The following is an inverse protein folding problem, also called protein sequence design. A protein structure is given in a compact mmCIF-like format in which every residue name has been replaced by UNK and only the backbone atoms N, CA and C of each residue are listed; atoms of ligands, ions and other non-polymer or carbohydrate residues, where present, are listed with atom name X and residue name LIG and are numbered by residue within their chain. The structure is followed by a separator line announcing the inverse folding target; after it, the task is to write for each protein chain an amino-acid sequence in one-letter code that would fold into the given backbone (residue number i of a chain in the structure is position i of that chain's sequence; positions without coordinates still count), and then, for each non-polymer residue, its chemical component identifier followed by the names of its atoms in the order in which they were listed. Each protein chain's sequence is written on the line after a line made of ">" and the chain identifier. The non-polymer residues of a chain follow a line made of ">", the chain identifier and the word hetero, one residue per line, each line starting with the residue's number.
data_IF_637209098785
#
_entry.id   IF_637209098785
#
_cell.length_a   1.000
_cell.length_b   1.000
_cell.length_c   1.000
_cell.angle_alpha   90.00
_cell.angle_beta   90.00
_cell.angle_gamma   90.00
#
_symmetry.space_group_name_H-M   'P 1'
#
loop_
_entity.id
_entity.type
_entity.pdbx_description
1 polymer ?
#
# COMPACT_ATOMS: atom_id res chain seq x y z
N UNK A 1 27.09 -27.68 2.66
CA UNK A 1 25.42 -27.70 2.95
C UNK A 1 25.02 -26.29 3.61
N UNK A 2 23.90 -25.73 2.63
CA UNK A 2 23.43 -25.96 1.56
C UNK A 2 23.14 -24.21 1.54
N UNK A 3 22.80 -23.89 0.17
CA UNK A 3 22.74 -22.43 -0.28
C UNK A 3 21.36 -21.98 -0.41
N UNK A 4 20.51 -21.61 0.26
CA UNK A 4 19.74 -21.34 0.48
C UNK A 4 19.53 -19.93 0.02
N UNK A 5 19.26 -20.03 -1.50
CA UNK A 5 19.46 -18.62 -2.15
C UNK A 5 17.61 -18.09 -1.79
N UNK A 6 17.70 -17.42 -1.14
CA UNK A 6 16.26 -16.57 -0.45
C UNK A 6 15.90 -15.88 -1.75
N UNK A 7 15.03 -16.39 -2.40
CA UNK A 7 14.19 -15.86 -3.04
C UNK A 7 12.81 -15.08 -2.38
N UNK A 8 13.19 -13.53 -1.99
CA UNK A 8 12.19 -12.46 -2.08
C UNK A 8 11.35 -11.95 -3.44
N UNK A 9 10.28 -11.81 -3.57
CA UNK A 9 9.33 -11.39 -4.37
C UNK A 9 8.80 -11.53 -5.78
N UNK A 10 7.67 -11.61 -5.99
CA UNK A 10 6.41 -11.58 -7.38
C UNK A 10 5.25 -12.28 -6.28
N UNK A 11 5.61 -12.57 -4.79
CA UNK A 11 5.09 -13.48 -4.34
C UNK A 11 3.90 -13.19 -3.50
N UNK A 12 4.09 -11.53 -2.79
CA UNK A 12 3.20 -11.09 -2.20
C UNK A 12 1.61 -10.47 -2.66
N UNK A 13 1.13 -10.94 -4.02
CA UNK A 13 -0.04 -10.79 -4.00
C UNK A 13 -1.16 -11.87 -5.21
N UNK A 14 -2.20 -11.89 -4.87
CA UNK A 14 -3.46 -12.79 -4.77
C UNK A 14 -3.22 -13.69 -6.44
N UNK A 15 -3.27 -15.08 -6.40
CA UNK A 15 -3.43 -15.63 -7.38
C UNK A 15 -4.34 -15.20 -8.62
N UNK A 16 -5.46 -14.29 -8.64
CA UNK A 16 -6.00 -13.88 -9.40
C UNK A 16 -5.74 -12.47 -9.77
N UNK A 17 -4.58 -11.74 -9.56
CA UNK A 17 -3.97 -11.18 -10.30
C UNK A 17 -2.40 -11.88 -10.94
N UNK A 18 -2.37 -12.51 -10.62
CA UNK A 18 -1.24 -13.83 -11.33
C UNK A 18 -2.06 -14.35 -12.09
N UNK A 19 -3.11 -14.55 -12.23
CA UNK A 19 -4.11 -14.79 -13.68
C UNK A 19 -4.15 -14.22 -14.40
N UNK A 20 -4.83 -12.98 -14.49
CA UNK A 20 -5.20 -12.17 -15.35
C UNK A 20 -4.14 -11.97 -16.23
N UNK A 21 -2.50 -11.97 -15.58
CA UNK A 21 -0.99 -12.26 -16.74
C UNK A 21 -1.13 -13.18 -17.52
N UNK A 22 -1.21 -14.36 -17.07
CA UNK A 22 -1.35 -15.44 -17.65
C UNK A 22 -2.17 -15.72 -19.13
N UNK A 23 -3.53 -15.42 -18.64
CA UNK A 23 -4.57 -15.31 -19.58
C UNK A 23 -4.78 -14.32 -20.59
N UNK A 24 -3.62 -13.32 -20.71
CA UNK A 24 -3.77 -12.26 -21.82
C UNK A 24 -2.13 -12.68 -22.68
N UNK A 25 -1.26 -13.61 -21.86
CA UNK A 25 -0.33 -13.85 -22.90
C UNK A 25 -0.99 -15.40 -23.51
N UNK A 26 -1.51 -16.19 -22.99
CA UNK A 26 -2.08 -16.99 -23.71
C UNK A 26 -3.05 -16.31 -24.51
N UNK A 27 -3.83 -15.58 -24.77
CA UNK A 27 -4.60 -15.06 -25.54
C UNK A 27 -4.23 -14.18 -26.66
N UNK A 28 -3.16 -13.83 -26.69
CA UNK A 28 -2.33 -13.25 -27.57
C UNK A 28 -1.66 -14.51 -28.12
N UNK A 29 -1.01 -15.20 -28.07
CA UNK A 29 -0.63 -16.54 -28.71
C UNK A 29 -1.58 -16.91 -29.59
N UNK A 30 -2.68 -17.66 -29.02
CA UNK A 30 -3.52 -18.31 -30.05
C UNK A 30 -4.46 -17.19 -30.84
N UNK A 31 -4.95 -16.13 -30.43
CA UNK A 31 -5.11 -15.01 -31.87
C UNK A 31 -4.34 -14.54 -32.87
N UNK A 32 -2.94 -15.01 -32.60
CA UNK A 32 -1.76 -14.67 -33.77
C UNK A 32 -2.33 -16.45 -34.27
N UNK A 33 -2.67 -17.17 -34.03
CA UNK A 33 -2.92 -18.43 -34.71
C UNK A 33 -4.15 -18.95 -35.90
N UNK A 34 -5.09 -18.29 -35.59
CA UNK A 34 -6.40 -18.34 -36.43
C UNK A 34 -6.75 -17.15 -37.22
N UNK A 35 -6.60 -16.72 -38.24
CA UNK A 35 -7.13 -16.12 -39.29
C UNK A 35 -7.82 -16.64 -39.74
N UNK A 36 -8.98 -16.02 -39.92
CA UNK A 36 -10.07 -16.35 -41.32
C UNK A 36 -11.32 -17.01 -40.95
N UNK A 37 -12.49 -16.46 -40.74
CA UNK A 37 -13.46 -17.42 -41.44
C UNK A 37 -14.84 -16.70 -40.81
N UNK A 38 -15.75 -16.36 -41.83
CA UNK A 38 -17.14 -16.36 -41.63
C UNK A 38 -17.91 -15.91 -40.20
N UNK A 39 -18.92 -15.05 -40.83
CA UNK A 39 -19.58 -14.77 -41.67
C UNK A 39 -21.39 -14.31 -41.01
N UNK A 40 -21.64 -13.39 -41.34
CA UNK A 40 -23.18 -12.57 -41.10
C UNK A 40 -24.70 -13.46 -40.26
N UNK A 41 -25.19 -12.38 -39.18
CA UNK A 41 -26.26 -13.54 -39.25
C UNK A 41 -27.53 -12.76 -38.18
N UNK A 42 -28.04 -12.11 -38.78
CA UNK A 42 -29.66 -11.01 -38.06
C UNK A 42 -30.11 -12.21 -37.27
N UNK A 43 -30.98 -11.68 -36.11
CA UNK A 43 -32.17 -11.61 -35.65
C UNK A 43 -32.77 -11.22 -34.28
N UNK A 44 -33.75 -10.16 -35.02
CA UNK A 44 -34.83 -9.57 -33.95
C UNK A 44 -35.74 -10.41 -33.59
N UNK A 45 -36.59 -10.09 -32.47
CA UNK A 45 -37.27 -10.34 -31.45
C UNK A 45 -37.54 -11.45 -30.44
N UNK A 46 -38.06 -10.74 -29.10
CA UNK A 46 -39.36 -10.12 -28.58
C UNK A 46 -40.10 -10.95 -28.05
N UNK A 47 -40.57 -10.64 -27.45
CA UNK A 47 -42.22 -10.94 -26.49
C UNK A 47 -41.33 -11.87 -25.14
N UNK A 48 -42.05 -11.95 -23.60
CA UNK A 48 -42.93 -10.80 -23.52
C UNK A 48 -43.57 -11.57 -21.36
N UNK A 49 -43.86 -10.53 -21.31
CA UNK A 49 -45.18 -10.32 -20.37
C UNK A 49 -45.32 -10.99 -18.57
N UNK A 50 -45.55 -10.29 -17.62
CA UNK A 50 -46.66 -11.13 -16.37
C UNK A 50 -45.91 -11.74 -15.39
N UNK A 51 -46.54 -11.46 -14.19
CA UNK A 51 -47.43 -10.35 -13.44
C UNK A 51 -46.61 -11.21 -12.31
N UNK A 52 -46.78 -9.76 -11.15
CA UNK A 52 -47.50 -9.64 -9.94
C UNK A 52 -47.37 -10.47 -8.89
N UNK A 53 -47.57 -9.75 -7.52
CA UNK A 53 -48.09 -10.41 -6.38
C UNK A 53 -46.55 -10.87 -5.15
N UNK A 54 -47.01 -10.89 -3.72
CA UNK A 54 -47.22 -9.58 -3.02
C UNK A 54 -46.83 -10.07 -1.34
N UNK A 55 -46.76 -8.79 -0.71
CA UNK A 55 -46.97 -9.24 0.53
C UNK A 55 -46.07 -9.52 1.86
N UNK A 56 -45.85 -8.89 2.43
CA UNK A 56 -45.27 -7.94 3.78
C UNK A 56 -44.99 -8.89 4.76
N UNK A 57 -45.13 -7.94 6.09
CA UNK A 57 -44.65 -8.77 7.50
C UNK A 57 -43.28 -9.24 7.54
N UNK A 58 -42.21 -9.22 8.85
CA UNK A 58 -42.58 -8.25 9.76
C UNK A 58 -41.42 -8.24 10.65
N UNK A 59 -40.98 -7.40 11.57
CA UNK A 59 -40.03 -7.77 13.18
C UNK A 59 -38.42 -8.12 12.59
N UNK A 60 -38.12 -6.75 13.89
CA UNK A 60 -36.54 -6.55 13.64
C UNK A 60 -35.67 -7.50 14.33
N UNK A 61 -34.34 -7.16 14.09
CA UNK A 61 -33.53 -7.81 15.22
C UNK A 61 -32.13 -7.05 14.67
N UNK A 62 -31.54 -5.95 15.32
CA UNK A 62 -29.92 -6.07 15.72
C UNK A 62 -29.15 -5.15 13.95
N UNK A 63 -29.56 -4.03 13.61
CA UNK A 63 -28.60 -3.31 13.11
C UNK A 63 -27.03 -3.16 13.31
N UNK A 64 -26.44 -3.79 12.87
CA UNK A 64 -25.01 -3.57 13.19
C UNK A 64 -24.35 -2.37 13.32
N UNK A 65 -23.98 -1.44 14.13
CA UNK A 65 -23.82 0.02 14.24
C UNK A 65 -22.71 0.22 12.97
N UNK A 66 -22.95 0.34 11.99
CA UNK A 66 -21.98 0.74 11.25
C UNK A 66 -22.12 2.30 11.35
N UNK A 67 -21.07 2.45 11.92
CA UNK A 67 -20.36 3.80 11.98
C UNK A 67 -20.23 4.52 11.31
N UNK A 68 -20.51 5.01 10.64
CA UNK A 68 -20.48 6.10 9.40
C UNK A 68 -19.17 6.68 9.59
N UNK A 69 -18.11 6.32 8.98
CA UNK A 69 -16.51 6.86 9.20
C UNK A 69 -16.62 8.64 9.19
N UNK A 70 -16.33 9.50 10.73
CA UNK A 70 -16.42 10.67 10.36
C UNK A 70 -14.65 10.90 10.19
N UNK A 71 -14.93 12.53 9.06
CA UNK A 71 -14.23 12.48 8.55
C UNK A 71 -13.35 13.39 9.82
N UNK A 72 -12.01 12.98 10.21
CA UNK A 72 -11.37 13.15 10.97
C UNK A 72 -10.18 14.36 10.92
N UNK A 73 -9.80 15.32 11.13
CA UNK A 73 -8.37 16.26 10.14
C UNK A 73 -7.25 16.50 11.15
N UNK A 74 -6.03 16.63 10.59
CA UNK A 74 -5.01 16.89 10.92
C UNK A 74 -4.31 18.23 10.32
N UNK A 75 -3.35 18.57 11.22
CA UNK A 75 -2.77 19.97 10.89
C UNK A 75 -2.09 20.04 9.66
N UNK A 76 -0.89 18.89 9.15
CA UNK A 76 -0.36 18.48 8.56
C UNK A 76 -0.76 17.99 6.58
N UNK A 77 -1.07 18.48 6.07
CA UNK A 77 -1.27 18.50 4.91
C UNK A 77 -0.42 18.44 3.74
N UNK A 78 0.27 17.38 3.52
CA UNK A 78 1.22 17.63 2.08
C UNK A 78 0.62 18.19 0.78
N UNK A 79 1.54 18.88 -0.22
CA UNK A 79 0.73 19.28 -1.25
C UNK A 79 0.93 18.25 -2.39
N UNK A 80 0.12 18.17 -3.50
CA UNK A 80 0.83 17.05 -4.84
C UNK A 80 2.42 17.56 -5.13
N UNK A 81 2.58 16.60 -5.62
CA UNK A 81 4.21 16.62 -6.25
C UNK A 81 5.27 17.26 -5.16
N UNK A 82 5.04 16.77 -3.93
CA UNK A 82 6.07 16.90 -2.73
C UNK A 82 6.88 16.23 -3.09
N UNK A 83 7.80 16.29 -3.22
CA UNK A 83 9.20 15.31 -3.69
C UNK A 83 9.34 14.56 -2.40
N UNK A 84 10.02 13.60 -2.15
CA UNK A 84 10.55 12.70 -0.89
C UNK A 84 11.61 11.81 -1.32
N UNK A 85 11.96 10.97 -0.20
CA UNK A 85 12.64 10.20 0.36
C UNK A 85 12.18 8.65 1.00
N UNK A 86 12.27 7.47 0.56
CA UNK A 86 11.98 7.03 1.43
C UNK A 86 13.39 5.35 1.60
N UNK A 87 13.26 5.67 3.11
CA UNK A 87 14.75 4.38 3.58
C UNK A 87 14.16 3.67 4.64
N UNK A 88 13.56 2.58 4.38
CA UNK A 88 13.26 1.44 5.21
C UNK A 88 14.60 0.53 5.97
N UNK A 89 15.59 0.37 5.12
CA UNK A 89 16.50 -0.23 5.44
C UNK A 89 18.04 0.30 5.19
N UNK A 90 18.26 1.21 5.97
CA UNK A 90 19.78 1.39 6.05
C UNK A 90 20.75 0.10 5.47
N UNK A 91 21.02 -0.13 4.31
CA UNK A 91 21.90 -1.51 4.02
C UNK A 91 23.48 -1.08 4.95
N UNK A 92 23.97 -2.16 5.45
CA UNK A 92 25.29 -2.56 6.41
C UNK A 92 24.74 -1.74 7.42
N UNK A 93 23.65 -1.33 8.43
CA UNK A 93 23.38 -0.66 9.41
C UNK A 93 24.35 0.59 9.08
N UNK A 94 23.74 1.58 7.79
CA UNK A 94 24.79 2.62 7.57
C UNK A 94 23.48 3.49 8.04
N UNK A 95 23.86 4.55 8.59
CA UNK A 95 22.79 5.94 8.67
C UNK A 95 21.43 6.69 7.72
N UNK A 96 20.70 6.71 7.98
CA UNK A 96 19.94 7.34 6.56
C UNK A 96 20.83 9.04 6.24
N UNK A 97 20.59 8.58 5.29
CA UNK A 97 21.00 9.56 4.10
C UNK A 97 20.53 10.75 4.30
N UNK A 98 21.22 11.79 4.89
CA UNK A 98 20.06 13.23 4.36
C UNK A 98 20.68 13.87 3.50
N UNK A 99 22.02 13.66 2.53
CA UNK A 99 22.18 14.08 1.43
C UNK A 99 21.20 14.47 0.19
N UNK A 100 19.82 13.78 0.49
CA UNK A 100 18.41 13.80 -0.48
C UNK A 100 18.32 15.43 -0.13
N UNK A 101 17.81 16.11 -0.94
CA UNK A 101 17.43 17.27 -1.13
C UNK A 101 15.54 16.87 -1.45
N UNK A 102 15.38 16.57 -0.39
CA UNK A 102 13.68 16.19 -0.31
C UNK A 102 13.20 16.52 1.21
N UNK A 103 12.06 17.26 1.03
CA UNK A 103 11.32 17.81 2.29
C UNK A 103 10.44 16.94 2.96
N UNK A 104 10.10 15.73 2.55
CA UNK A 104 9.64 14.61 3.32
C UNK A 104 10.43 13.54 3.37
N UNK A 105 10.62 12.79 3.97
CA UNK A 105 11.31 11.38 4.45
C UNK A 105 10.66 10.63 5.13
N UNK A 106 10.41 9.39 4.46
CA UNK A 106 9.92 8.27 4.97
C UNK A 106 11.08 7.34 5.83
N UNK A 107 10.86 6.48 7.11
CA UNK A 107 11.53 6.43 7.41
C UNK A 107 11.18 5.15 8.66
N UNK A 108 11.56 4.06 8.44
CA UNK A 108 11.38 2.86 9.59
C UNK A 108 10.96 3.79 10.97
N UNK A 109 10.00 3.19 11.69
CA UNK A 109 9.39 3.39 13.16
C UNK A 109 10.51 3.01 13.76
N UNK A 110 10.80 2.08 14.21
CA UNK A 110 11.93 1.31 15.06
C UNK A 110 13.16 0.99 14.73
N UNK A 111 13.71 1.37 13.61
CA UNK A 111 14.96 1.11 13.47
C UNK A 111 15.44 2.59 13.08
N UNK A 112 15.05 3.81 12.97
CA UNK A 112 15.29 5.28 13.91
C UNK A 112 14.83 5.53 15.18
N UNK A 113 15.57 6.24 15.78
CA UNK A 113 15.92 6.93 16.84
C UNK A 113 15.35 8.18 16.41
N UNK A 114 14.62 8.59 17.81
CA UNK A 114 14.44 10.04 18.21
C UNK A 114 15.08 11.19 17.59
N UNK A 115 16.26 11.20 17.91
CA UNK A 115 17.41 12.20 17.11
C UNK A 115 17.54 12.05 15.76
N UNK A 116 17.58 11.13 14.99
CA UNK A 116 17.77 11.49 13.91
C UNK A 116 16.42 11.94 13.17
N UNK A 117 14.88 11.64 13.66
CA UNK A 117 14.21 12.67 13.06
C UNK A 117 13.75 13.75 13.54
N UNK A 118 14.35 14.26 14.95
CA UNK A 118 14.69 15.55 14.96
C UNK A 118 15.65 16.41 14.32
N UNK A 119 16.80 15.66 13.98
CA UNK A 119 17.50 16.23 12.70
C UNK A 119 17.17 16.32 11.57
N UNK A 120 16.58 15.94 10.72
CA UNK A 120 15.34 15.97 9.66
C UNK A 120 14.92 17.45 9.82
N UNK A 121 13.65 17.37 11.00
CA UNK A 121 12.97 18.43 11.21
C UNK A 121 13.62 19.90 11.59
N UNK A 122 15.12 19.70 12.10
CA UNK A 122 16.10 20.62 11.95
C UNK A 122 16.62 21.22 10.90
N UNK A 123 16.49 20.30 9.75
CA UNK A 123 16.61 20.78 8.46
C UNK A 123 14.97 21.48 7.60
N UNK A 124 14.30 21.52 8.23
CA UNK A 124 13.19 21.78 7.76
C UNK A 124 12.07 20.66 7.27
N UNK A 125 12.60 19.03 7.16
CA UNK A 125 12.05 18.38 6.75
C UNK A 125 10.74 17.89 7.67
N UNK A 126 9.89 17.26 7.04
CA UNK A 126 8.60 16.72 7.57
C UNK A 126 9.18 15.01 7.12
N UNK A 127 8.84 13.97 8.50
CA UNK A 127 9.43 12.71 8.95
C UNK A 127 7.94 11.45 8.91
N UNK A 128 7.64 10.94 8.00
CA UNK A 128 7.43 9.91 8.17
C UNK A 128 7.66 8.57 8.36
N UNK A 129 7.05 8.23 9.91
CA UNK A 129 7.22 6.99 9.83
C UNK A 129 6.58 5.77 9.58
N UNK A 130 7.29 4.56 8.81
CA UNK A 130 6.93 3.81 8.32
C UNK A 130 6.57 2.25 9.65
N UNK A 131 5.52 1.96 9.35
CA UNK A 131 5.54 0.57 10.31
C UNK A 131 4.63 -0.66 9.31
N UNK A 132 4.55 -1.94 9.87
CA UNK A 132 3.51 -2.92 9.13
C UNK A 132 2.32 -2.64 9.99
N UNK A 133 1.47 -2.63 9.97
CA UNK A 133 -0.01 -2.50 10.40
C UNK A 133 -1.11 -3.62 10.16
N UNK A 134 -0.65 -4.20 9.08
CA UNK A 134 -1.72 -5.36 8.52
C UNK A 134 -0.42 -6.87 8.33
N UNK A 135 0.48 -6.60 8.84
CA UNK A 135 1.47 -8.17 8.76
C UNK A 135 2.49 -7.93 10.25
N UNK A 136 3.00 -8.99 10.72
CA UNK A 136 3.51 -9.67 11.86
C UNK A 136 4.80 -9.30 11.32
N UNK A 137 5.69 -8.82 12.19
CA UNK A 137 6.93 -8.83 11.94
C UNK A 137 7.86 -9.43 12.83
N UNK A 138 8.58 -10.72 13.01
CA UNK A 138 9.46 -11.63 13.87
C UNK A 138 10.68 -10.88 14.65
N UNK A 139 11.45 -10.53 14.36
CA UNK A 139 12.33 -9.18 14.04
C UNK A 139 11.84 -8.15 15.00
N UNK A 140 10.56 -7.44 15.17
CA UNK A 140 10.22 -6.77 16.01
C UNK A 140 9.83 -6.75 17.72
N UNK A 141 10.64 -5.66 18.15
CA UNK A 141 10.60 -6.03 19.70
C UNK A 141 9.27 -6.28 20.29
N UNK A 142 8.34 -6.22 19.81
CA UNK A 142 6.91 -6.50 20.26
C UNK A 142 6.48 -7.39 19.68
N UNK A 143 7.39 -7.89 18.87
CA UNK A 143 6.38 -9.39 18.34
C UNK A 143 5.78 -10.44 19.10
N UNK A 144 6.48 -10.36 20.69
CA UNK A 144 6.20 -11.34 22.22
C UNK A 144 4.77 -10.79 22.01
N UNK A 145 3.94 -9.58 21.82
CA UNK A 145 2.73 -9.13 22.70
C UNK A 145 1.44 -10.04 21.38
N UNK A 146 2.08 -10.24 19.96
CA UNK A 146 0.88 -11.12 19.22
C UNK A 146 0.83 -12.28 19.57
N UNK A 147 -0.60 -12.71 19.84
CA UNK A 147 -0.76 -13.66 19.72
C UNK A 147 -1.05 -14.71 18.84
N UNK A 148 -0.70 -15.98 18.69
CA UNK A 148 -1.33 -16.80 17.84
C UNK A 148 -2.11 -16.86 16.59
N UNK A 149 -3.19 -16.55 17.33
CA UNK A 149 -5.09 -16.30 16.59
C UNK A 149 -4.74 -14.86 16.13
N UNK A 150 -4.03 -14.18 16.60
CA UNK A 150 -3.91 -12.78 15.44
C UNK A 150 -3.26 -12.97 14.22
N UNK A 151 -2.08 -14.07 13.95
CA UNK A 151 -1.54 -14.08 13.05
C UNK A 151 -2.26 -15.50 11.89
N UNK A 152 -1.83 -15.06 10.75
CA UNK A 152 -2.50 -15.83 9.66
C UNK A 152 -1.15 -16.63 8.64
N UNK A 153 -1.43 -16.92 7.41
CA UNK A 153 -0.37 -17.08 6.71
C UNK A 153 1.19 -16.52 6.51
N UNK A 154 2.31 -17.05 6.22
CA UNK A 154 3.25 -16.52 5.66
C UNK A 154 2.72 -15.03 4.88
N UNK A 155 3.72 -14.04 5.40
CA UNK A 155 3.84 -13.16 3.84
C UNK A 155 4.83 -13.48 2.60
N UNK A 156 4.32 -13.62 1.60
CA UNK A 156 4.70 -14.40 0.57
C UNK A 156 6.14 -13.82 -0.05
N UNK A 157 7.04 -13.83 -0.32
CA UNK A 157 8.73 -13.08 -0.73
C UNK A 157 9.41 -12.69 1.04
N UNK A 158 8.65 -12.33 2.42
CA UNK A 158 9.26 -12.03 3.44
C UNK A 158 8.94 -12.97 4.40
N UNK A 159 10.22 -13.62 4.79
CA UNK A 159 10.73 -14.34 5.51
C UNK A 159 10.51 -14.34 7.40
N UNK A 160 9.80 -14.71 7.97
CA UNK A 160 9.51 -13.87 9.11
C UNK A 160 8.76 -13.31 9.70
N UNK A 161 6.98 -12.97 8.17
CA UNK A 161 6.71 -11.76 8.05
C UNK A 161 5.44 -12.77 8.25
N UNK A 162 4.01 -12.61 8.87
CA UNK A 162 2.63 -12.64 8.40
C UNK A 162 1.50 -12.13 8.61
N UNK A 163 0.85 -12.87 7.67
CA UNK A 163 -0.24 -11.83 7.47
C UNK A 163 -1.57 -11.54 9.04
N UNK A 164 -2.16 -10.35 9.23
CA UNK A 164 -2.82 -10.47 10.81
C UNK A 164 -4.11 -10.03 10.78
N UNK A 165 -4.94 -10.52 11.88
CA UNK A 165 -6.02 -10.34 11.64
C UNK A 165 -6.75 -8.66 12.44
N UNK A 166 -6.82 -8.18 11.50
CA UNK A 166 -7.34 -6.77 11.68
C UNK A 166 -8.40 -6.31 12.36
N UNK A 167 -9.44 -7.56 12.56
CA UNK A 167 -10.28 -7.35 13.25
C UNK A 167 -10.11 -7.68 15.18
N UNK A 168 -8.73 -8.35 15.20
CA UNK A 168 -8.53 -8.82 16.41
C UNK A 168 -8.45 -7.10 17.12
N UNK A 169 -8.92 -7.25 18.47
CA UNK A 169 -8.80 -6.32 19.21
C UNK A 169 -7.07 -6.03 20.30
N UNK A 170 -6.48 -7.10 19.93
CA UNK A 170 -5.02 -7.60 20.46
C UNK A 170 -4.14 -6.78 19.15
N UNK A 171 -4.08 -6.30 18.22
CA UNK A 171 -3.68 -6.22 16.73
C UNK A 171 -4.18 -4.63 16.74
N UNK A 172 -5.14 -4.33 17.26
CA UNK A 172 -5.59 -3.07 17.20
C UNK A 172 -4.93 -2.34 18.90
N UNK A 173 -4.55 -2.92 19.49
CA UNK A 173 -3.99 -2.82 21.09
C UNK A 173 -2.40 -2.35 20.41
N UNK A 174 -1.53 -3.29 19.94
CA UNK A 174 -0.61 -3.17 19.51
C UNK A 174 -0.29 -2.22 18.51
N UNK A 175 -0.99 -1.83 17.61
CA UNK A 175 -0.91 -0.71 16.91
C UNK A 175 -0.95 0.37 17.44
N UNK A 176 -2.16 0.50 18.12
CA UNK A 176 -2.06 1.70 19.10
C UNK A 176 -0.66 2.03 19.79
N UNK A 177 0.12 1.06 20.46
CA UNK A 177 1.25 1.43 20.95
C UNK A 177 2.46 1.71 19.94
N UNK A 178 2.15 1.29 18.79
CA UNK A 178 3.70 1.81 17.81
C UNK A 178 2.99 3.00 17.25
N UNK A 179 1.48 4.05 17.52
CA UNK A 179 1.16 5.05 17.09
C UNK A 179 1.55 5.98 18.36
N UNK A 180 1.87 5.36 19.56
CA UNK A 180 2.08 5.80 20.59
C UNK A 180 4.07 6.24 20.47
N UNK A 181 4.13 4.96 19.96
CA UNK A 181 6.14 5.29 19.52
C UNK A 181 6.39 6.42 18.61
N UNK A 182 5.65 6.45 18.06
CA UNK A 182 5.21 7.43 16.99
C UNK A 182 5.34 8.99 17.24
N UNK A 183 4.54 9.58 17.99
CA UNK A 183 4.25 9.96 18.59
C UNK A 183 5.51 10.72 19.70
N UNK A 184 6.15 9.71 20.27
CA UNK A 184 7.22 9.80 21.43
C UNK A 184 8.11 10.37 20.51
N UNK A 185 8.29 9.57 19.61
CA UNK A 185 9.70 9.77 18.39
C UNK A 185 9.76 11.09 18.09
N UNK A 186 8.56 11.93 17.85
CA UNK A 186 8.39 13.26 17.47
C UNK A 186 7.76 12.78 15.40
N UNK A 187 7.25 12.14 15.28
CA UNK A 187 6.99 11.48 13.92
C UNK A 187 5.71 12.76 13.73
N UNK A 188 5.85 13.22 12.13
CA UNK A 188 4.81 14.18 11.73
C UNK A 188 3.94 13.67 11.06
N UNK A 189 4.02 12.31 10.47
CA UNK A 189 2.83 11.36 10.30
C UNK A 189 3.38 9.83 10.05
N UNK A 190 2.75 8.82 9.55
CA UNK A 190 2.84 7.52 9.51
C UNK A 190 2.21 6.71 8.27
N UNK A 191 3.01 6.02 7.74
CA UNK A 191 3.05 5.20 6.55
C UNK A 191 2.34 3.59 6.86
N UNK A 192 1.13 3.28 7.26
CA UNK A 192 0.86 1.83 7.70
C UNK A 192 0.63 0.82 6.77
N UNK A 193 1.60 0.10 6.82
CA UNK A 193 2.28 -1.39 5.48
C UNK A 193 0.84 -1.96 5.15
N UNK A 194 0.61 -2.89 4.52
CA UNK A 194 0.14 -4.85 4.61
C UNK A 194 -1.31 -4.40 4.59
N UNK A 195 -1.96 -2.88 4.75
CA UNK A 195 -3.48 -2.62 4.71
C UNK A 195 -4.05 -3.42 3.59
N UNK A 196 -3.75 -4.42 2.78
CA UNK A 196 -4.25 -4.83 1.67
C UNK A 196 -4.71 -6.42 1.70
N UNK A 197 -4.21 -6.94 3.22
CA UNK A 197 -4.51 -8.60 3.34
C UNK A 197 -5.78 -9.54 2.43
N UNK A 198 -6.53 -8.62 2.46
CA UNK A 198 -8.31 -8.79 1.99
C UNK A 198 -7.76 -9.07 0.43
N UNK A 199 -6.91 -9.05 -0.22
CA UNK A 199 -6.37 -9.16 -2.00
C UNK A 199 -5.29 -10.35 -1.78
N UNK A 200 -4.58 -10.93 -0.77
CA UNK A 200 -4.07 -12.03 -0.77
C UNK A 200 -4.58 -13.41 -0.30
N UNK A 201 -3.34 -14.20 -0.14
CA UNK A 201 -3.37 -15.93 0.52
C UNK A 201 -2.96 -15.13 2.16
N UNK A 202 -4.05 -14.97 2.76
CA UNK A 202 -3.75 -14.10 4.39
C UNK A 202 -4.08 -15.63 5.25
N UNK A 203 -4.95 -16.61 5.01
CA UNK A 203 -5.18 -17.82 5.80
C UNK A 203 -6.33 -16.87 6.80
N UNK A 204 -6.87 -15.87 6.97
CA UNK A 204 -7.66 -15.06 7.86
C UNK A 204 -9.35 -15.34 7.40
N UNK A 205 -9.30 -14.93 6.24
CA UNK A 205 -10.60 -14.55 5.10
C UNK A 205 -11.19 -13.31 5.13
N UNK A 206 -10.02 -12.56 5.38
CA UNK A 206 -10.23 -11.17 5.55
C UNK A 206 -10.59 -10.58 4.30
N UNK A 207 -11.73 -9.44 4.79
CA UNK A 207 -12.42 -8.87 3.62
C UNK A 207 -12.36 -7.62 3.42
N UNK A 208 -12.92 -7.06 2.17
CA UNK A 208 -12.21 -5.66 2.04
C UNK A 208 -12.86 -4.55 3.14
N UNK A 209 -14.28 -4.81 2.96
CA UNK A 209 -15.13 -4.48 4.44
C UNK A 209 -14.28 -4.19 5.69
N UNK A 210 -13.66 -4.93 6.48
CA UNK A 210 -12.64 -5.20 7.19
C UNK A 210 -11.52 -4.37 7.40
N UNK A 211 -10.92 -4.31 5.76
CA UNK A 211 -9.84 -3.63 5.80
C UNK A 211 -9.99 -1.88 5.45
N UNK A 212 -11.50 -1.70 4.86
CA UNK A 212 -12.34 -0.76 5.35
C UNK A 212 -11.76 0.25 6.45
N UNK A 213 -12.55 -0.57 7.73
CA UNK A 213 -12.98 -0.32 8.71
C UNK A 213 -11.72 -0.01 9.70
N UNK A 214 -10.49 -1.02 9.47
CA UNK A 214 -9.38 -1.41 10.06
C UNK A 214 -8.57 -0.19 9.77
N UNK A 215 -8.17 0.32 8.40
CA UNK A 215 -7.81 1.63 7.94
C UNK A 215 -8.08 3.17 8.22
N UNK A 216 -10.10 3.18 8.23
CA UNK A 216 -10.38 4.36 8.70
C UNK A 216 -10.11 4.67 10.56
N UNK A 217 -10.01 3.63 11.17
CA UNK A 217 -9.48 3.13 12.40
C UNK A 217 -8.09 3.67 12.88
N UNK A 218 -7.56 3.30 12.29
CA UNK A 218 -6.17 3.76 12.22
C UNK A 218 -5.96 5.05 11.65
N UNK A 219 -6.87 5.50 10.58
CA UNK A 219 -6.88 7.26 10.72
C UNK A 219 -7.13 8.15 11.74
N UNK A 220 -8.24 7.29 12.20
CA UNK A 220 -8.52 7.85 13.34
C UNK A 220 -8.12 8.35 14.87
N UNK A 221 -7.26 7.38 15.36
CA UNK A 221 -6.12 6.74 15.73
C UNK A 221 -4.76 7.75 15.45
N UNK A 222 -4.44 7.50 14.51
CA UNK A 222 -3.27 9.04 13.69
C UNK A 222 -3.74 10.25 14.16
N UNK A 223 -5.15 10.63 13.70
CA UNK A 223 -5.43 12.03 13.66
C UNK A 223 -5.72 12.17 15.22
N UNK A 224 -6.13 11.63 15.97
CA UNK A 224 -6.41 11.67 17.54
C UNK A 224 -4.76 11.86 18.49
N UNK A 225 -3.93 11.83 17.73
CA UNK A 225 -2.65 11.68 18.39
C UNK A 225 -1.56 13.04 17.38
N UNK A 226 -2.24 13.99 16.60
CA UNK A 226 -1.56 15.07 15.60
C UNK A 226 -0.76 14.20 14.81
N UNK A 227 -1.19 12.37 14.08
CA UNK A 227 -0.31 12.43 13.33
C UNK A 227 -1.08 11.97 12.06
N UNK A 228 -0.85 12.87 10.98
CA UNK A 228 -1.27 12.43 9.13
C UNK A 228 -1.15 10.95 9.35
N UNK A 229 -1.52 11.01 8.15
CA UNK A 229 -1.69 9.40 7.65
C UNK A 229 -2.21 8.58 6.29
N UNK A 230 -1.36 8.18 5.58
CA UNK A 230 -1.30 7.76 3.97
C UNK A 230 -2.20 6.24 4.07
N UNK A 231 -2.43 6.14 2.82
CA UNK A 231 -2.91 5.04 2.27
C UNK A 231 -1.91 4.21 1.67
N UNK A 232 -1.41 3.07 2.15
CA UNK A 232 -0.27 1.96 1.54
C UNK A 232 -1.06 1.31 0.16
N UNK A 233 -0.61 1.42 -1.04
CA UNK A 233 -1.38 0.50 -2.05
C UNK A 233 -2.95 0.65 -1.98
N UNK A 234 -3.48 -0.16 -1.53
CA UNK A 234 -4.85 -0.80 -1.45
C UNK A 234 -5.85 0.10 -2.39
N UNK A 235 -5.83 0.39 -3.73
CA UNK A 235 -6.31 1.09 -4.86
C UNK A 235 -7.73 0.78 -4.69
N UNK A 236 -8.28 -0.45 -4.58
CA UNK A 236 -9.47 -1.14 -4.35
C UNK A 236 -10.42 -0.35 -3.55
N UNK A 237 -9.57 0.39 -2.07
CA UNK A 237 -10.56 0.63 -1.10
C UNK A 237 -10.46 2.57 -1.06
N UNK A 238 -9.87 2.92 -2.07
CA UNK A 238 -9.75 4.37 -2.09
C UNK A 238 -10.69 5.02 -1.83
N UNK A 239 -12.14 5.08 -2.36
CA UNK A 239 -13.24 5.70 -2.34
C UNK A 239 -13.67 5.39 -1.22
N UNK A 240 -13.71 4.53 -0.17
CA UNK A 240 -14.19 4.47 1.43
C UNK A 240 -13.41 4.64 2.09
N UNK A 241 -12.06 5.05 2.16
CA UNK A 241 -10.65 5.75 3.17
C UNK A 241 -10.35 7.06 2.88
N UNK A 242 -10.07 7.78 1.28
CA UNK A 242 -9.61 8.82 0.87
C UNK A 242 -9.98 10.22 1.58
N UNK A 243 -11.24 10.37 2.21
CA UNK A 243 -11.65 11.60 2.74
C UNK A 243 -10.62 11.78 4.29
N UNK A 244 -10.40 9.97 4.96
CA UNK A 244 -9.62 10.18 6.41
C UNK A 244 -8.06 10.63 6.01
N UNK A 245 -7.61 10.01 4.53
CA UNK A 245 -5.96 9.56 4.66
C UNK A 245 -5.29 11.61 4.21
N UNK A 246 -3.71 11.61 4.06
CA UNK A 246 -3.11 13.53 3.67
C UNK A 246 -2.62 12.53 2.47
N UNK A 247 -2.11 11.63 2.19
CA UNK A 247 -1.40 10.96 0.97
C UNK A 247 -1.96 9.40 0.52
N UNK A 248 -1.30 8.87 -0.58
CA UNK A 248 -1.21 7.53 -1.02
C UNK A 248 0.45 6.81 -1.05
N UNK A 249 0.94 6.18 -0.37
CA UNK A 249 2.05 5.62 -0.65
C UNK A 249 1.60 4.44 -1.76
N UNK A 250 2.35 4.50 -3.01
CA UNK A 250 2.15 3.61 -4.21
C UNK A 250 3.27 2.87 -4.36
N UNK A 251 3.58 1.92 -4.66
CA UNK A 251 4.19 0.83 -5.41
C UNK A 251 3.65 0.09 -6.76
N UNK A 252 5.08 0.22 -7.70
CA UNK A 252 4.87 -0.47 -8.79
C UNK A 252 3.04 0.21 -10.01
N UNK A 253 2.62 0.97 -9.45
CA UNK A 253 1.59 1.69 -10.47
C UNK A 253 1.67 1.18 -11.68
N UNK A 254 3.24 2.11 -12.30
CA UNK A 254 3.54 2.23 -13.70
C UNK A 254 3.62 0.71 -14.27
N UNK A 255 4.74 -0.14 -13.50
CA UNK A 255 4.75 -1.23 -13.72
C UNK A 255 3.45 -2.20 -14.21
N UNK A 256 2.49 -2.17 -13.33
CA UNK A 256 1.07 -2.73 -13.48
C UNK A 256 0.24 -2.09 -14.35
N UNK A 257 0.22 -1.21 -14.61
CA UNK A 257 -0.73 -0.20 -15.39
C UNK A 257 -2.02 -0.14 -14.41
N UNK A 258 -1.79 0.77 -13.09
CA UNK A 258 -2.61 0.53 -12.39
C UNK A 258 -2.21 2.41 -11.88
N UNK A 259 -1.44 2.85 -12.01
CA UNK A 259 -1.94 4.65 -11.57
C UNK A 259 -2.46 5.47 -11.86
N UNK A 260 -3.66 4.71 -12.98
CA UNK A 260 -5.27 5.98 -12.50
C UNK A 260 -6.13 5.91 -11.82
N UNK A 261 -5.89 4.62 -10.93
CA UNK A 261 -6.70 3.95 -10.07
C UNK A 261 -6.25 5.02 -8.74
N UNK A 262 -5.11 5.28 -8.61
CA UNK A 262 -4.18 6.09 -7.43
C UNK A 262 -4.27 7.94 -7.36
N UNK A 263 -4.62 8.08 -8.97
CA UNK A 263 -4.70 9.55 -9.25
C UNK A 263 -5.67 10.11 -9.03
N UNK A 264 -6.81 9.43 -8.22
CA UNK A 264 -7.78 9.88 -7.21
C UNK A 264 -7.28 10.65 -5.87
N UNK A 265 -6.39 10.33 -5.48
CA UNK A 265 -5.44 11.42 -4.65
C UNK A 265 -4.95 12.37 -5.37
N UNK A 266 -4.65 12.72 -6.53
CA UNK A 266 -4.34 13.52 -6.85
C UNK A 266 -5.47 14.95 -7.34
N UNK A 267 -6.53 14.21 -7.46
CA UNK A 267 -7.81 15.09 -7.75
C UNK A 267 -8.77 15.21 -6.47
N UNK A 268 -8.03 14.83 -5.61
CA UNK A 268 -8.64 15.27 -4.52
C UNK A 268 -7.21 16.27 -3.67
N UNK A 269 -6.70 16.97 -3.93
CA UNK A 269 -5.55 17.62 -3.48
C UNK A 269 -4.54 17.15 -2.59
N UNK A 270 -4.24 15.49 -2.93
CA UNK A 270 -3.32 14.54 -1.66
C UNK A 270 -2.01 14.04 -2.93
N UNK A 271 -0.77 14.06 -2.26
CA UNK A 271 -0.03 13.84 -3.04
C UNK A 271 -0.19 12.17 -3.27
N UNK A 272 0.28 11.04 -4.00
CA UNK A 272 0.84 9.88 -4.21
C UNK A 272 2.21 10.33 -4.07
N UNK A 273 2.94 9.37 -3.13
CA UNK A 273 4.52 8.94 -2.91
C UNK A 273 4.39 7.95 -3.84
N UNK A 274 5.18 7.64 -4.75
CA UNK A 274 5.10 6.70 -6.04
C UNK A 274 6.49 5.93 -5.68
N UNK A 275 6.55 4.66 -5.73
CA UNK A 275 7.87 4.42 -5.87
C UNK A 275 8.04 2.70 -6.75
N UNK A 276 8.31 2.83 -7.79
CA UNK A 276 9.11 2.02 -8.76
C UNK A 276 10.79 1.39 -8.86
N UNK A 277 10.90 0.17 -8.65
CA UNK A 277 11.06 -0.64 -8.79
C UNK A 277 12.21 -1.57 -10.14
N UNK A 278 12.70 -0.73 -10.93
CA UNK A 278 13.07 -1.17 -11.95
C UNK A 278 14.18 -2.13 -12.27
N UNK A 279 15.19 -2.09 -11.40
CA UNK A 279 16.15 -3.21 -11.00
C UNK A 279 15.66 -5.17 -10.77
N UNK A 280 14.19 -4.54 -10.54
CA UNK A 280 13.81 -6.11 -9.72
C UNK A 280 14.61 -6.27 -8.20
N UNK A 281 13.73 -7.71 -7.82
CA UNK A 281 14.20 -7.60 -6.48
C UNK A 281 15.52 -8.39 -6.03
N UNK A 282 16.13 -8.54 -7.30
CA UNK A 282 17.68 -9.31 -6.82
C UNK A 282 18.86 -8.32 -6.67
N UNK A 283 18.36 -7.38 -7.57
CA UNK A 283 19.53 -6.29 -7.62
C UNK A 283 19.26 -5.31 -6.37
N UNK A 284 20.31 -5.17 -5.65
CA UNK A 284 20.05 -3.95 -4.70
C UNK A 284 21.38 -3.07 -4.73
N UNK A 285 21.88 -2.28 -5.68
CA UNK A 285 23.40 -1.63 -6.10
C UNK A 285 23.11 -0.25 -5.89
N UNK A 286 24.37 0.73 -6.13
CA UNK A 286 24.34 2.03 -6.02
C UNK A 286 24.44 2.76 -8.08
N UNK A 287 24.09 1.59 -8.45
CA UNK A 287 24.46 1.89 -9.79
C UNK A 287 22.80 2.67 -10.73
N UNK A 288 23.27 3.40 -11.36
CA UNK A 288 22.03 4.33 -12.42
C UNK A 288 21.04 3.28 -13.07
N UNK A 289 19.87 3.46 -13.04
CA UNK A 289 18.82 2.83 -13.97
C UNK A 289 19.14 2.96 -15.71
N UNK A 290 18.76 2.25 -16.40
CA UNK A 290 19.11 2.37 -17.89
C UNK A 290 17.99 4.00 -18.14
N UNK A 291 18.02 4.45 -19.31
CA UNK A 291 17.01 5.57 -19.32
C UNK A 291 15.81 4.72 -20.07
N UNK A 292 15.42 3.57 -20.57
CA UNK A 292 14.42 3.20 -20.58
C UNK A 292 13.50 3.10 -19.57
N UNK A 293 14.40 2.49 -17.80
CA UNK A 293 13.83 2.16 -16.81
C UNK A 293 13.28 3.85 -16.57
N UNK A 294 14.50 4.58 -16.16
CA UNK A 294 13.63 5.83 -15.73
C UNK A 294 12.37 6.04 -16.35
N UNK A 295 12.38 6.00 -17.93
CA UNK A 295 10.99 6.66 -18.90
C UNK A 295 10.14 5.57 -18.42
N UNK A 296 10.09 4.22 -18.47
CA UNK A 296 8.90 3.21 -17.92
C UNK A 296 8.52 3.92 -16.19
N UNK A 297 9.46 3.58 -15.13
CA UNK A 297 8.88 4.18 -13.98
C UNK A 297 8.28 5.55 -13.86
N UNK A 298 8.38 6.88 -14.48
CA UNK A 298 8.52 8.05 -14.79
C UNK A 298 7.14 8.15 -15.43
N UNK A 299 6.66 7.13 -16.27
CA UNK A 299 4.92 7.08 -16.37
C UNK A 299 4.12 7.46 -15.97
N UNK A 300 4.15 7.09 -14.67
CA UNK A 300 2.92 7.43 -13.93
C UNK A 300 3.09 9.14 -13.50
N UNK A 301 3.91 9.95 -14.25
CA UNK A 301 3.91 11.13 -13.42
C UNK A 301 3.13 11.59 -15.21
N UNK A 302 2.15 10.68 -15.79
CA UNK A 302 1.19 11.07 -16.89
C UNK A 302 -0.13 10.64 -16.51
N UNK A 303 -0.45 10.39 -15.19
CA UNK A 303 -1.29 10.26 -14.88
C UNK A 303 -1.47 11.34 -13.72
N UNK A 304 -0.83 11.84 -13.52
CA UNK A 304 -0.83 13.26 -12.74
C UNK A 304 0.47 13.42 -11.85
N UNK A 305 0.38 14.25 -10.89
CA UNK A 305 1.63 14.97 -10.51
C UNK A 305 2.14 14.20 -9.32
N UNK A 306 2.86 12.81 -9.68
CA UNK A 306 2.67 11.78 -8.92
C UNK A 306 4.47 12.36 -8.42
N UNK A 307 4.85 11.95 -7.15
CA UNK A 307 5.78 12.37 -6.23
C UNK A 307 6.33 10.52 -6.61
N UNK A 308 7.29 10.57 -7.86
CA UNK A 308 7.75 9.48 -8.15
C UNK A 308 9.49 9.30 -7.61
N UNK A 309 9.89 8.41 -7.12
CA UNK A 309 10.88 7.47 -6.69
C UNK A 309 11.45 6.49 -6.91
N UNK A 310 12.85 6.19 -7.67
CA UNK A 310 13.36 4.94 -8.41
C UNK A 310 13.91 4.74 -7.14
N UNK A 311 13.90 3.19 -6.59
CA UNK A 311 14.58 2.77 -5.45
C UNK A 311 14.75 1.70 -6.30
N UNK A 312 15.80 0.81 -5.05
CA UNK A 312 16.07 -0.47 -4.92
C UNK A 312 14.92 -1.14 -4.14
N UNK A 313 14.57 -2.48 -4.62
CA UNK A 313 13.69 -3.11 -3.66
C UNK A 313 14.06 -3.00 -1.85
N UNK A 314 15.14 -3.22 -1.81
CA UNK A 314 15.31 -3.35 -0.16
C UNK A 314 15.23 -2.01 0.08
N UNK A 315 15.18 -0.64 -0.03
CA UNK A 315 14.71 0.58 0.06
C UNK A 315 15.99 1.01 0.98
N UNK A 316 16.54 0.95 0.37
CA UNK A 316 18.21 1.84 0.68
C UNK A 316 17.88 2.93 0.72
N UNK A 317 19.52 3.50 0.94
CA UNK A 317 19.65 5.15 0.46
C UNK A 317 19.52 5.37 -0.53
N UNK A 318 19.99 4.17 -2.01
CA UNK A 318 19.82 5.19 -3.43
C UNK A 318 18.45 5.04 -3.21
N UNK A 319 18.25 6.36 -4.30
CA UNK A 319 17.74 7.20 -5.11
C UNK A 319 17.73 7.78 -6.20
N UNK A 320 16.62 7.88 -7.51
CA UNK A 320 17.03 8.48 -8.76
C UNK A 320 15.45 8.89 -9.17
N UNK A 321 15.59 10.09 -9.26
CA UNK A 321 14.01 10.87 -9.07
C UNK A 321 14.22 10.75 -11.13
N UNK A 322 12.81 11.03 -11.19
CA UNK A 322 12.29 11.91 -12.81
C UNK A 322 12.99 13.10 -12.94
N UNK A 323 13.33 13.42 -14.12
CA UNK A 323 13.95 14.59 -14.59
C UNK A 323 13.14 15.38 -15.37
#
# INVERSE_FOLDING_TARGET
>A
MGDLSSKTGWWAWSTKKKVLIFGTVALVIVALGVGLGVGLGIGLRNSGDDDSDNDNDGTGSGAPNTTTPTNTTVKWQPAVGTKWQIILKSGDGAAISTSVDAPIYDIDLFDNNKTVISDLQKMGRKVICYFSAGSFEDWRNDAGDFHDTDKGEDLDGWPGEKWLNVTSPNVRKIMQARLDIAVEKGCDGVDPDNIDGYDNENGLNLTKSQAINYVNWLASQSHSRGLSVGLKNGGDIIDSVIDNMQWCVNEQCAEYKECDTYASFIQADKPVFHIEYPKGESTNDNKSVTTSQVKSACTANSSGNFSTVIKNMGLDNWVEYCS
#
